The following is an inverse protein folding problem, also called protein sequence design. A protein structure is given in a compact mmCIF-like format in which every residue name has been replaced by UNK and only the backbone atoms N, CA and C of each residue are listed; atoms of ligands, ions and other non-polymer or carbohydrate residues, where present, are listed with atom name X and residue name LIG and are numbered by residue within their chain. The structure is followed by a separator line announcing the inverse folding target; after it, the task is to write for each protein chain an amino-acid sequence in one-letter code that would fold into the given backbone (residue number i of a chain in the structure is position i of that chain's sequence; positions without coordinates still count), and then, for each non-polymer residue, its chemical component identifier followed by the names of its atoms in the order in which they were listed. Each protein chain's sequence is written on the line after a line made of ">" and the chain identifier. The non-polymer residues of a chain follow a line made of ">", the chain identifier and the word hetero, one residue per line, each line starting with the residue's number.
data_IF_035889763383
#
_entry.id   IF_035889763383
#
_cell.length_a   1.000
_cell.length_b   1.000
_cell.length_c   1.000
_cell.angle_alpha   90.00
_cell.angle_beta   90.00
_cell.angle_gamma   90.00
#
_symmetry.space_group_name_H-M   'P 1'
#
loop_
_entity.id
_entity.type
_entity.pdbx_description
1 polymer ?
#
# COMPACT_ATOMS: atom_id res chain seq x y z
N UNK A 1 10.30 -3.00 4.14
CA UNK A 1 10.80 -1.91 5.31
C UNK A 1 12.25 -2.26 5.85
N UNK A 2 12.65 -3.41 5.85
CA UNK A 2 13.90 -3.63 6.23
C UNK A 2 14.78 -2.60 6.06
N UNK A 3 15.12 -1.61 5.33
CA UNK A 3 16.70 -0.99 5.04
C UNK A 3 15.98 0.24 5.87
N UNK A 4 14.64 0.99 6.38
CA UNK A 4 14.18 2.09 7.13
C UNK A 4 14.84 1.52 8.78
N UNK A 5 13.99 -0.07 8.65
CA UNK A 5 14.28 -0.28 10.14
C UNK A 5 15.86 -0.71 10.82
N UNK A 6 16.45 -1.02 9.76
CA UNK A 6 18.30 -0.89 9.74
C UNK A 6 18.56 0.51 9.78
N UNK A 7 17.94 1.35 9.83
CA UNK A 7 18.42 3.00 9.62
C UNK A 7 17.88 2.97 11.08
N UNK A 8 16.56 3.13 11.37
CA UNK A 8 16.46 3.24 12.67
C UNK A 8 17.38 2.40 14.28
N UNK A 9 17.33 1.51 13.19
CA UNK A 9 18.47 0.20 14.58
C UNK A 9 20.00 0.83 14.96
N UNK A 10 20.41 1.56 13.48
CA UNK A 10 21.53 1.87 13.64
C UNK A 10 22.10 3.19 13.84
N UNK A 11 20.58 4.33 13.39
CA UNK A 11 21.08 5.42 14.29
C UNK A 11 20.24 5.96 15.61
N UNK A 12 19.17 5.17 16.21
CA UNK A 12 18.60 5.65 17.25
C UNK A 12 18.64 4.26 18.47
N UNK A 13 18.70 2.95 17.98
CA UNK A 13 18.27 2.04 18.49
C UNK A 13 19.30 1.49 19.05
N UNK A 14 20.65 1.30 18.68
CA UNK A 14 22.17 0.94 19.33
C UNK A 14 22.60 1.98 20.19
N UNK A 15 22.60 3.09 19.54
CA UNK A 15 23.51 4.22 20.42
C UNK A 15 22.31 4.67 21.74
N UNK A 16 21.30 4.18 22.00
CA UNK A 16 20.34 5.00 23.13
C UNK A 16 20.98 3.36 23.84
N UNK A 17 20.48 2.44 23.56
CA UNK A 17 20.97 0.65 24.29
C UNK A 17 22.54 0.73 24.90
N UNK A 18 23.52 1.63 24.24
CA UNK A 18 24.54 1.70 24.34
C UNK A 18 24.90 2.91 25.21
N UNK A 19 23.85 4.21 25.94
CA UNK A 19 23.48 5.34 26.10
C UNK A 19 24.42 6.10 26.33
N UNK A 20 25.06 6.06 24.58
CA UNK A 20 25.60 7.78 24.01
C UNK A 20 24.64 8.61 23.35
N UNK A 21 23.18 8.10 23.62
CA UNK A 21 22.32 9.43 23.55
C UNK A 21 21.27 8.83 24.31
N UNK A 22 20.61 10.07 24.71
CA UNK A 22 19.16 10.55 25.43
C UNK A 22 18.12 10.00 24.82
N UNK A 23 16.87 9.49 25.30
CA UNK A 23 15.38 9.11 24.56
C UNK A 23 15.00 9.67 23.90
N UNK A 24 15.04 10.83 24.58
CA UNK A 24 14.65 12.08 23.19
C UNK A 24 15.13 12.34 21.94
N UNK A 25 16.81 12.39 21.85
CA UNK A 25 17.23 12.36 20.65
C UNK A 25 17.11 10.89 19.75
N UNK A 26 17.06 10.08 20.41
CA UNK A 26 16.75 8.49 19.87
C UNK A 26 15.73 8.96 19.54
N UNK A 27 14.34 9.42 20.19
CA UNK A 27 12.87 9.60 19.50
C UNK A 27 13.27 10.30 18.15
N UNK A 28 13.64 11.54 17.98
CA UNK A 28 13.88 12.55 16.92
C UNK A 28 14.72 11.95 15.54
N UNK A 29 16.17 10.75 15.73
CA UNK A 29 16.58 10.33 15.25
C UNK A 29 15.84 8.89 14.42
N UNK A 30 14.87 8.39 15.55
CA UNK A 30 14.37 7.48 14.93
C UNK A 30 12.97 7.92 13.96
N UNK A 31 12.71 9.54 13.77
CA UNK A 31 11.27 9.42 13.81
C UNK A 31 12.40 10.23 11.52
N UNK A 32 12.85 10.69 10.86
CA UNK A 32 13.70 10.75 10.23
C UNK A 32 13.78 10.03 9.08
N UNK A 33 13.80 8.90 9.47
CA UNK A 33 14.22 7.56 8.51
C UNK A 33 12.60 7.02 8.12
N UNK A 34 11.83 7.45 9.26
CA UNK A 34 10.15 6.86 9.36
C UNK A 34 9.64 8.13 8.09
N UNK A 35 9.72 9.61 8.29
CA UNK A 35 9.16 10.16 7.56
C UNK A 35 9.62 10.19 6.31
N UNK A 36 10.81 9.89 5.85
CA UNK A 36 11.83 9.72 4.78
C UNK A 36 10.65 8.92 4.17
N UNK A 37 10.30 7.85 4.61
CA UNK A 37 9.93 6.13 3.89
C UNK A 37 8.15 6.66 3.45
N UNK A 38 7.50 7.43 4.55
CA UNK A 38 6.29 7.85 4.48
C UNK A 38 6.08 8.54 3.18
N UNK A 39 6.99 9.97 2.96
CA UNK A 39 7.64 11.11 2.08
C UNK A 39 6.94 10.31 1.04
N UNK A 40 8.59 9.70 0.75
CA UNK A 40 8.58 8.67 -0.85
C UNK A 40 7.43 7.88 -1.01
N UNK A 41 6.74 7.65 -0.08
CA UNK A 41 5.07 7.13 -0.83
C UNK A 41 3.75 7.61 -0.71
N UNK A 42 3.87 8.66 -0.03
CA UNK A 42 2.78 9.17 -0.04
C UNK A 42 2.50 10.38 -1.52
N UNK A 43 1.71 10.31 -2.30
CA UNK A 43 1.45 11.00 -3.67
C UNK A 43 1.50 12.33 -3.07
N UNK A 44 1.75 13.16 -4.05
CA UNK A 44 1.51 15.02 -3.80
C UNK A 44 0.34 15.66 -3.51
N UNK A 45 -0.07 15.72 -4.56
CA UNK A 45 -1.89 15.52 -4.09
C UNK A 45 -2.54 15.32 -2.81
N UNK A 46 -2.66 14.33 -2.45
CA UNK A 46 -3.04 13.46 -0.93
C UNK A 46 -2.49 14.22 0.25
N UNK A 47 -0.98 14.60 -0.02
CA UNK A 47 0.18 14.94 0.80
C UNK A 47 -0.86 16.53 0.89
N UNK A 48 -0.84 17.76 -0.19
CA UNK A 48 -1.37 18.53 -0.04
C UNK A 48 -2.70 19.20 0.61
N UNK A 49 -3.28 17.98 0.24
CA UNK A 49 -4.82 18.19 0.63
C UNK A 49 -4.79 17.91 2.23
N UNK A 50 -3.96 17.19 3.08
CA UNK A 50 -4.16 17.54 4.79
C UNK A 50 -3.26 18.71 4.64
N UNK A 51 -1.87 18.86 4.34
CA UNK A 51 -1.77 19.97 4.47
C UNK A 51 -2.55 21.20 4.55
N UNK A 52 -3.13 21.09 3.60
CA UNK A 52 -4.33 22.34 3.24
C UNK A 52 -5.79 22.27 4.34
N UNK A 53 -5.67 21.23 4.76
CA UNK A 53 -6.84 20.97 5.98
C UNK A 53 -6.29 21.23 7.36
N UNK A 54 -5.04 20.81 7.58
CA UNK A 54 -4.31 21.26 8.68
C UNK A 54 -4.93 22.36 9.01
N UNK A 55 -4.49 22.65 10.17
CA UNK A 55 -4.54 24.11 11.68
C UNK A 55 -3.04 24.10 11.71
N UNK A 56 -1.96 24.44 10.99
CA UNK A 56 -0.58 24.45 11.14
C UNK A 56 -0.06 25.89 10.69
N UNK A 57 1.20 26.29 10.88
CA UNK A 57 1.67 27.03 10.34
C UNK A 57 2.39 26.60 9.25
N UNK A 58 1.87 27.30 7.96
CA UNK A 58 2.21 27.05 6.25
C UNK A 58 3.32 27.83 6.11
N UNK A 59 3.70 28.66 6.60
CA UNK A 59 5.03 30.05 5.93
C UNK A 59 6.01 29.09 5.56
N UNK A 60 6.60 28.29 6.81
CA UNK A 60 8.06 27.42 6.76
C UNK A 60 7.62 26.12 6.43
N UNK A 61 6.71 25.77 5.89
CA UNK A 61 6.67 24.28 5.24
C UNK A 61 7.25 23.69 4.54
N UNK A 62 8.83 22.69 4.45
CA UNK A 62 9.42 21.96 3.77
C UNK A 62 9.01 20.75 3.31
N UNK A 63 9.15 19.68 2.71
CA UNK A 63 9.29 18.50 2.66
C UNK A 63 9.60 17.64 3.70
N UNK A 64 10.56 17.74 4.58
CA UNK A 64 11.18 17.57 5.66
C UNK A 64 10.90 17.84 6.87
N UNK A 65 10.31 18.92 7.01
CA UNK A 65 9.54 19.35 8.43
C UNK A 65 7.87 19.06 8.59
N UNK A 66 7.35 18.27 7.72
CA UNK A 66 6.16 17.99 7.62
C UNK A 66 5.49 17.49 9.06
N UNK A 67 5.17 17.60 9.74
CA UNK A 67 4.56 16.99 10.79
C UNK A 67 4.04 15.19 10.64
N UNK A 68 4.32 14.66 11.74
CA UNK A 68 3.96 13.46 11.56
C UNK A 68 2.48 13.04 11.49
N UNK A 69 1.49 13.96 12.39
CA UNK A 69 0.44 14.23 12.03
C UNK A 69 -0.36 14.20 11.05
N UNK A 70 0.28 14.93 9.74
CA UNK A 70 -0.29 15.25 8.88
C UNK A 70 -0.11 14.24 7.63
N UNK A 71 1.48 14.07 7.83
CA UNK A 71 2.38 12.81 6.88
C UNK A 71 1.45 11.80 7.47
N UNK A 72 1.15 11.36 8.19
CA UNK A 72 0.22 9.60 8.44
C UNK A 72 -0.98 9.62 8.07
N UNK A 73 -1.51 10.29 8.01
CA UNK A 73 -2.89 10.18 7.55
C UNK A 73 -2.82 10.07 5.90
N UNK A 74 -1.99 10.80 5.62
CA UNK A 74 -1.89 11.58 3.88
C UNK A 74 -1.16 10.49 3.17
N UNK A 75 -0.04 9.57 3.86
CA UNK A 75 0.42 8.41 3.69
C UNK A 75 -0.91 6.80 3.24
N UNK A 76 -1.79 7.10 4.62
CA UNK A 76 -2.41 6.17 4.69
C UNK A 76 -3.97 6.61 3.70
N UNK A 77 -4.00 7.46 3.20
CA UNK A 77 -5.01 7.86 1.67
C UNK A 77 -4.11 7.45 0.61
N UNK A 78 -2.96 7.79 0.60
CA UNK A 78 -2.16 7.50 -0.61
C UNK A 78 -2.16 6.18 -0.75
N UNK A 79 -1.57 5.09 0.17
CA UNK A 79 -2.14 3.93 0.45
C UNK A 79 -3.03 3.20 0.13
N UNK A 80 -3.87 3.44 0.18
CA UNK A 80 -6.05 2.52 0.65
C UNK A 80 -5.83 2.82 -1.53
N UNK A 81 -5.46 4.35 -1.66
CA UNK A 81 -5.88 4.70 -3.17
C UNK A 81 -5.34 3.68 -4.36
N UNK A 82 -4.00 3.51 -3.76
CA UNK A 82 -2.99 2.49 -4.67
C UNK A 82 -3.67 0.97 -4.45
N UNK A 83 -3.54 0.53 -3.27
CA UNK A 83 -4.50 -0.61 -2.75
C UNK A 83 -6.36 -0.94 -3.35
N UNK A 84 -6.29 0.08 -3.84
CA UNK A 84 -7.73 0.06 -4.47
C UNK A 84 -7.44 -0.10 -6.15
N UNK A 85 -6.71 0.88 -6.45
CA UNK A 85 -6.34 0.33 -7.95
C UNK A 85 -5.60 -0.89 -8.41
N UNK A 86 -4.88 -1.49 -7.46
CA UNK A 86 -4.14 -2.83 -8.03
C UNK A 86 -5.21 -3.81 -7.80
N UNK A 87 -5.91 -3.88 -6.17
CA UNK A 87 -7.05 -4.90 -5.97
C UNK A 87 -8.23 -4.85 -7.15
N UNK A 88 -8.35 -3.45 -7.73
CA UNK A 88 -9.29 -3.12 -9.47
C UNK A 88 -8.75 -3.91 -10.51
N UNK A 89 -7.18 -3.78 -10.45
CA UNK A 89 -6.67 -4.41 -11.88
C UNK A 89 -6.51 -5.82 -12.01
N UNK A 90 -6.12 -6.72 -10.27
CA UNK A 90 -6.14 -7.69 -9.88
C UNK A 90 -7.84 -8.38 -10.29
N UNK A 91 -9.01 -7.99 -10.02
CA UNK A 91 -9.72 -8.50 -10.04
C UNK A 91 -10.80 -8.62 -11.58
N UNK A 92 -9.98 -7.57 -12.03
CA UNK A 92 -10.25 -7.31 -13.66
C UNK A 92 -10.85 -9.07 -14.49
N UNK A 93 -9.79 -9.83 -14.60
CA UNK A 93 -9.36 -11.08 -15.08
C UNK A 93 -10.43 -11.74 -14.83
N UNK A 94 -11.33 -12.21 -13.29
CA UNK A 94 -11.84 -13.07 -12.24
C UNK A 94 -13.41 -12.60 -13.42
N UNK A 95 -13.45 -10.86 -13.42
CA UNK A 95 -14.82 -10.44 -13.35
C UNK A 95 -14.99 -11.31 -14.74
N UNK A 96 -14.05 -10.81 -15.68
CA UNK A 96 -14.08 -11.46 -17.09
C UNK A 96 -14.78 -13.28 -17.26
N UNK A 97 -14.14 -13.50 -16.67
CA UNK A 97 -14.72 -15.16 -16.33
C UNK A 97 -15.63 -15.56 -15.88
N UNK A 98 -16.48 -14.73 -14.86
CA UNK A 98 -17.57 -14.46 -14.55
C UNK A 98 -18.55 -14.17 -15.57
N UNK A 99 -18.40 -13.24 -16.07
CA UNK A 99 -19.22 -13.18 -17.18
C UNK A 99 -19.36 -13.78 -18.79
N UNK A 100 -18.13 -14.30 -19.11
CA UNK A 100 -18.33 -15.16 -19.70
C UNK A 100 -19.05 -16.77 -19.40
N UNK A 101 -18.52 -16.97 -17.98
CA UNK A 101 -19.49 -18.54 -17.51
C UNK A 101 -20.71 -17.78 -17.32
N UNK A 102 -21.03 -17.07 -16.75
CA UNK A 102 -22.99 -16.50 -16.89
C UNK A 102 -23.45 -16.75 -18.42
N UNK A 103 -23.27 -15.68 -19.22
CA UNK A 103 -23.49 -15.56 -20.61
C UNK A 103 -23.56 -17.08 -21.44
N UNK A 104 -22.29 -18.02 -21.10
CA UNK A 104 -22.59 -19.28 -21.50
C UNK A 104 -23.56 -20.63 -20.81
N UNK A 105 -24.02 -20.10 -19.41
CA UNK A 105 -24.68 -20.89 -18.80
C UNK A 105 -26.25 -20.31 -19.30
N UNK A 106 -26.06 -18.97 -19.45
CA UNK A 106 -27.53 -18.55 -19.64
C UNK A 106 -27.84 -19.21 -21.11
N UNK A 107 -26.93 -19.20 -22.45
CA UNK A 107 -27.11 -19.92 -23.78
C UNK A 107 -27.24 -21.17 -23.50
N UNK A 108 -27.18 -21.89 -22.49
CA UNK A 108 -27.24 -23.10 -22.34
C UNK A 108 -28.96 -23.52 -21.69
N UNK A 109 -29.60 -22.28 -21.02
CA UNK A 109 -31.20 -22.83 -20.50
C UNK A 109 -30.45 -22.90 -19.29
N UNK A 110 -29.29 -22.67 -17.99
CA UNK A 110 -29.26 -23.38 -17.21
C UNK A 110 -29.27 -22.59 -16.39
N UNK A 111 -30.70 -22.05 -15.96
CA UNK A 111 -30.91 -20.57 -15.01
C UNK A 111 -30.62 -20.52 -13.25
N UNK A 112 -31.09 -22.47 -13.35
CA UNK A 112 -30.95 -22.66 -11.99
C UNK A 112 -29.61 -22.94 -11.48
N UNK A 113 -28.61 -23.13 -12.21
CA UNK A 113 -27.30 -23.21 -11.84
C UNK A 113 -26.68 -21.88 -11.24
N UNK A 114 -25.55 -21.64 -10.07
CA UNK A 114 -25.43 -20.48 -9.60
C UNK A 114 -24.06 -20.36 -10.42
N UNK A 115 -23.69 -19.55 -11.58
CA UNK A 115 -22.50 -19.31 -12.20
C UNK A 115 -21.50 -19.17 -11.42
N UNK A 116 -21.27 -18.57 -10.23
CA UNK A 116 -20.32 -18.40 -9.53
C UNK A 116 -19.82 -19.45 -8.59
N UNK A 117 -20.48 -20.68 -9.10
CA UNK A 117 -20.04 -21.95 -8.57
C UNK A 117 -19.11 -22.89 -9.72
N UNK A 118 -19.69 -22.21 -10.69
CA UNK A 118 -18.94 -22.94 -12.29
C UNK A 118 -17.78 -22.02 -12.43
N UNK A 119 -17.63 -21.42 -12.54
CA UNK A 119 -16.68 -19.78 -12.57
C UNK A 119 -15.28 -20.14 -11.73
N UNK A 120 -15.59 -20.59 -10.39
CA UNK A 120 -14.66 -21.01 -9.30
C UNK A 120 -13.43 -21.88 -9.81
N UNK A 121 -13.45 -22.51 -10.29
CA UNK A 121 -12.24 -23.86 -10.86
C UNK A 121 -11.52 -22.89 -12.03
N UNK A 122 -12.30 -22.30 -12.70
CA UNK A 122 -11.52 -21.51 -13.78
C UNK A 122 -10.99 -20.40 -13.68
N UNK A 123 -11.30 -19.73 -12.02
CA UNK A 123 -10.74 -19.04 -11.71
C UNK A 123 -9.16 -19.23 -11.05
N UNK A 124 -9.30 -20.53 -10.40
CA UNK A 124 -8.21 -21.16 -9.48
C UNK A 124 -7.43 -21.57 -10.75
N UNK A 125 -7.77 -21.98 -11.24
CA UNK A 125 -6.84 -22.61 -12.78
C UNK A 125 -5.91 -21.14 -13.45
N UNK A 126 -6.90 -20.48 -13.75
CA UNK A 126 -6.11 -19.10 -14.25
C UNK A 126 -4.84 -18.53 -13.39
N UNK A 127 -5.30 -18.37 -12.16
CA UNK A 127 -4.52 -17.87 -10.94
C UNK A 127 -3.16 -18.84 -10.82
N UNK A 128 -3.59 -19.82 -10.84
CA UNK A 128 -2.23 -20.88 -11.25
C UNK A 128 -0.98 -20.95 -12.25
N UNK A 129 -1.79 -20.88 -13.44
CA UNK A 129 -1.57 -20.91 -14.41
C UNK A 129 -0.75 -19.56 -14.62
N UNK A 130 -0.66 -18.74 -14.65
CA UNK A 130 -0.26 -17.32 -14.45
C UNK A 130 1.10 -17.23 -13.56
N UNK A 131 0.88 -18.06 -12.47
CA UNK A 131 1.80 -18.24 -11.23
C UNK A 131 1.25 -17.03 -10.35
N UNK A 132 0.02 -16.46 -10.08
CA UNK A 132 -0.55 -14.89 -9.64
C UNK A 132 0.22 -14.69 -7.84
N UNK A 133 0.17 -15.73 -7.97
CA UNK A 133 1.03 -15.11 -6.07
C UNK A 133 2.51 -14.78 -6.70
N UNK A 134 2.77 -15.41 -7.24
CA UNK A 134 4.54 -14.41 -7.93
C UNK A 134 4.26 -13.02 -8.02
N UNK A 135 3.50 -13.51 -9.07
CA UNK A 135 3.00 -11.62 -9.99
C UNK A 135 2.42 -11.10 -9.08
N UNK A 136 1.34 -10.98 -8.30
CA UNK A 136 0.97 -10.17 -6.82
C UNK A 136 2.20 -9.46 -6.10
N UNK A 137 3.15 -10.91 -5.16
CA UNK A 137 4.18 -10.66 -4.88
C UNK A 137 5.00 -9.43 -5.41
N UNK A 138 5.77 -9.61 -6.02
CA UNK A 138 6.45 -9.10 -6.79
C UNK A 138 6.17 -7.28 -7.78
N UNK A 139 5.11 -7.82 -8.25
CA UNK A 139 4.11 -6.19 -7.97
C UNK A 139 4.09 -5.66 -6.80
N UNK A 140 3.58 -6.21 -6.08
CA UNK A 140 3.48 -5.24 -4.44
C UNK A 140 5.20 -5.02 -3.85
N UNK A 141 5.73 -5.87 -4.37
CA UNK A 141 7.56 -5.56 -4.11
C UNK A 141 8.21 -4.56 -4.36
N UNK A 142 8.14 -4.12 -5.75
CA UNK A 142 8.10 -3.59 -6.69
C UNK A 142 7.11 -1.95 -6.91
N UNK A 143 6.18 -2.16 -6.10
CA UNK A 143 5.48 -0.97 -5.86
C UNK A 143 5.80 0.25 -4.66
N UNK A 144 6.72 -0.29 -3.69
CA UNK A 144 7.60 -0.24 -2.71
C UNK A 144 8.72 0.66 -2.58
N UNK A 145 8.87 0.83 -3.94
CA UNK A 145 10.47 1.05 -4.07
C UNK A 145 10.65 2.97 -4.37
#
# INVERSE_FOLDING_TARGET
>A
MAPTINSINNEAIKPYMNEEIKFEEAVEKAQVPIKKFLLNQTREADLQLFIESADIDKTNLNRENIPLSVLVPAFAISELKTAFQIGFLVYLPFLLIDLVVSSTLMSMGMFMLPPAMISLPFKLLLFIMVDGWNLLIKSLLLSFK
#
